data_IF_216211660591
#
_entry.id   IF_216211660591
#
_cell.length_a   1.000
_cell.length_b   1.000
_cell.length_c   1.000
_cell.angle_alpha   90.00
_cell.angle_beta   90.00
_cell.angle_gamma   90.00
#
_symmetry.space_group_name_H-M   'P 1'
#
loop_
_entity.id
_entity.type
_entity.pdbx_description
1 polymer ?
#
# COMPACT_ATOMS: atom_id res chain seq x y z
N UNK A 1 -9.71 -8.48 -4.13
CA UNK A 1 -9.69 -6.61 -3.37
C UNK A 1 -10.66 -5.97 -4.79
N UNK A 2 -11.86 -4.84 -4.26
CA UNK A 2 -12.29 -4.10 -5.13
C UNK A 2 -12.25 -2.97 -4.58
N UNK A 3 -11.66 -1.79 -6.05
CA UNK A 3 -11.56 -0.67 -5.42
C UNK A 3 -12.93 -0.06 -6.32
N UNK A 4 -13.32 1.91 -5.17
CA UNK A 4 -14.46 2.15 -5.03
C UNK A 4 -14.12 3.59 -4.71
N UNK A 5 -14.57 4.49 -5.83
CA UNK A 5 -14.25 5.99 -5.65
C UNK A 5 -15.33 6.31 -4.39
N UNK A 6 -16.40 5.58 -3.89
CA UNK A 6 -17.04 5.71 -2.94
C UNK A 6 -16.57 5.19 -1.48
N UNK A 7 -15.51 4.59 -1.57
CA UNK A 7 -14.62 4.13 -0.53
C UNK A 7 -14.21 5.22 0.23
N UNK A 8 -14.37 5.16 1.68
CA UNK A 8 -13.77 5.91 3.00
C UNK A 8 -12.27 5.39 3.03
N UNK A 9 -11.13 4.55 2.46
CA UNK A 9 -10.71 3.84 2.99
C UNK A 9 -9.10 4.09 1.89
N UNK A 10 -8.23 4.24 2.42
CA UNK A 10 -6.97 4.69 1.70
C UNK A 10 -5.54 3.59 2.16
N UNK A 11 -4.87 2.88 1.01
CA UNK A 11 -4.39 1.57 1.75
C UNK A 11 -2.80 2.46 1.62
N UNK A 12 -2.24 2.61 2.63
CA UNK A 12 -0.45 3.27 2.83
C UNK A 12 0.08 1.45 3.04
N UNK A 13 1.12 1.50 2.24
CA UNK A 13 2.15 0.63 2.37
C UNK A 13 3.27 1.49 2.40
N UNK A 14 4.53 0.86 3.28
CA UNK A 14 5.75 1.33 3.30
C UNK A 14 6.85 0.21 2.74
N UNK A 15 7.38 0.81 2.65
CA UNK A 15 8.62 -0.09 1.47
C UNK A 15 9.98 -0.20 1.61
N UNK A 16 10.94 -0.94 1.38
CA UNK A 16 12.90 0.07 1.66
C UNK A 16 13.23 -1.44 1.05
N UNK A 17 13.33 -1.84 -0.91
CA UNK A 17 13.96 -3.10 -0.76
C UNK A 17 13.61 -4.40 -0.95
N UNK A 18 12.89 -4.13 -0.15
CA UNK A 18 12.20 -6.16 0.22
C UNK A 18 11.34 -6.53 -0.52
N UNK A 19 11.32 -6.55 -2.15
CA UNK A 19 10.40 -6.58 -3.25
C UNK A 19 9.65 -7.91 -3.33
N UNK A 20 10.86 -9.36 -2.59
CA UNK A 20 10.07 -10.27 -2.43
C UNK A 20 8.89 -10.34 -1.84
N UNK A 21 8.96 -10.15 0.00
CA UNK A 21 8.23 -9.86 0.87
C UNK A 21 7.33 -9.01 0.47
N UNK A 22 7.16 -7.63 -0.24
CA UNK A 22 6.18 -6.51 -0.41
C UNK A 22 5.59 -7.80 -1.51
N UNK A 23 5.64 -8.28 -2.05
CA UNK A 23 4.64 -8.94 -3.59
C UNK A 23 3.79 -10.01 -2.65
N UNK A 24 4.41 -11.01 -1.84
CA UNK A 24 3.77 -11.41 -1.03
C UNK A 24 2.52 -10.76 -0.15
N UNK A 25 3.28 -9.81 0.61
CA UNK A 25 2.17 -8.81 1.23
C UNK A 25 0.95 -8.58 0.79
N UNK A 26 0.82 -7.74 -0.61
CA UNK A 26 0.20 -7.44 -1.30
C UNK A 26 -0.76 -8.55 -2.25
N UNK A 27 0.25 -9.43 -2.49
CA UNK A 27 -0.63 -10.60 -2.94
C UNK A 27 -2.08 -11.21 -1.85
N UNK A 28 -1.20 -11.11 -0.90
CA UNK A 28 -2.30 -11.56 0.24
C UNK A 28 -3.22 -11.24 0.91
N UNK A 29 -2.79 -9.65 0.39
CA UNK A 29 -3.97 -8.62 1.35
C UNK A 29 -4.90 -8.39 0.01
N UNK A 30 -4.90 -8.40 -0.84
CA UNK A 30 -5.42 -8.73 -2.50
C UNK A 30 -6.63 -9.40 -2.37
N UNK A 31 -5.96 -11.03 -2.06
CA UNK A 31 -6.90 -12.01 -1.80
C UNK A 31 -8.09 -12.29 -0.97
N UNK A 32 -7.43 -11.75 0.63
CA UNK A 32 -8.10 -11.91 1.50
C UNK A 32 -8.98 -10.07 1.79
N UNK A 33 -8.45 -9.09 1.53
CA UNK A 33 -9.08 -7.82 1.79
C UNK A 33 -10.89 -7.89 1.24
N UNK A 34 -11.52 -7.72 2.22
CA UNK A 34 -13.15 -7.74 1.99
C UNK A 34 -13.68 -6.03 1.72
N UNK A 35 -12.75 -4.81 2.35
CA UNK A 35 -13.30 -3.97 2.48
C UNK A 35 -13.13 -3.24 1.16
N UNK A 36 -13.76 -2.25 0.58
CA UNK A 36 -13.48 -1.60 -0.59
C UNK A 36 -12.50 -0.79 -0.46
N UNK A 37 -11.38 -0.55 -1.36
CA UNK A 37 -10.53 0.51 -1.30
C UNK A 37 -10.49 1.72 -2.23
N UNK A 38 -10.14 2.74 -1.43
CA UNK A 38 -10.33 3.89 -2.60
C UNK A 38 -8.53 4.41 -3.82
N UNK A 39 -7.90 3.51 -3.19
CA UNK A 39 -6.38 4.11 -4.19
C UNK A 39 -5.46 3.62 -2.67
N UNK A 40 -4.52 3.20 -3.30
CA UNK A 40 -3.27 2.80 -2.87
C UNK A 40 -2.12 3.88 -2.95
N UNK A 41 -1.77 3.70 -1.95
CA UNK A 41 0.09 4.24 -1.48
C UNK A 41 0.71 4.20 -1.38
N UNK A 42 2.13 3.82 -2.07
CA UNK A 42 3.64 2.41 -2.10
C UNK A 42 4.32 3.72 -2.00
N UNK A 43 5.20 3.86 -0.89
CA UNK A 43 6.78 4.35 -0.60
C UNK A 43 7.41 3.36 -0.92
N UNK A 44 8.71 3.66 -1.38
CA UNK A 44 10.13 2.96 -2.01
C UNK A 44 11.39 3.43 -1.45
N UNK A 45 11.57 3.71 -0.17
CA UNK A 45 12.61 4.56 0.39
C UNK A 45 13.95 3.99 -0.30
N UNK A 46 14.23 2.80 -0.99
CA UNK A 46 15.09 2.53 -1.54
C UNK A 46 15.76 3.43 -2.86
N UNK A 47 14.76 4.09 -3.29
CA UNK A 47 15.02 4.63 -4.81
C UNK A 47 14.69 3.46 -5.76
N UNK A 48 14.49 2.40 -5.64
CA UNK A 48 14.16 1.53 -6.97
C UNK A 48 12.98 1.23 -7.15
N UNK A 49 12.81 2.07 -8.68
CA UNK A 49 11.40 2.37 -9.69
C UNK A 49 11.14 0.92 -9.46
N UNK A 50 11.75 -0.55 -9.28
CA UNK A 50 11.12 -1.82 -9.47
C UNK A 50 10.40 -2.16 -8.62
N UNK A 51 9.94 -1.54 -7.93
CA UNK A 51 8.98 -1.18 -6.81
C UNK A 51 7.57 -1.35 -7.59
N UNK A 52 7.31 -1.48 -8.18
CA UNK A 52 6.20 -0.32 -9.73
C UNK A 52 5.62 -2.17 -9.95
N UNK A 53 6.64 -3.15 -9.92
CA UNK A 53 6.25 -4.74 -10.69
C UNK A 53 5.17 -5.04 -9.41
N UNK A 54 5.77 -5.08 -7.88
CA UNK A 54 5.27 -5.95 -7.13
C UNK A 54 3.88 -5.72 -6.68
N UNK A 55 2.89 -5.15 -7.34
CA UNK A 55 1.80 -4.69 -7.00
C UNK A 55 0.72 -5.70 -7.79
N UNK A 56 -0.44 -6.28 -7.53
CA UNK A 56 -1.41 -6.82 -8.29
C UNK A 56 -0.66 -6.46 -9.75
N UNK A 57 -1.82 -6.67 -10.62
CA UNK A 57 -1.76 -6.29 -12.15
C UNK A 57 -2.97 -5.33 -12.03
N UNK A 58 -4.11 -5.69 -11.77
CA UNK A 58 -5.48 -4.50 -11.64
C UNK A 58 -5.04 -3.75 -10.55
N UNK A 59 -4.26 -3.39 -9.73
CA UNK A 59 -4.02 -2.47 -8.97
C UNK A 59 -3.43 -1.30 -9.46
N UNK A 60 -2.91 -1.50 -10.74
CA UNK A 60 -2.11 -0.28 -11.77
C UNK A 60 -2.67 1.26 -11.32
N UNK A 61 -4.26 0.99 -12.00
CA UNK A 61 -4.68 2.25 -12.33
C UNK A 61 -4.94 3.16 -11.02
N UNK A 62 -4.94 2.49 -9.76
CA UNK A 62 -5.57 2.58 -8.32
C UNK A 62 -4.18 3.03 -7.45
N UNK A 63 -3.12 2.93 -7.88
CA UNK A 63 -1.64 2.79 -7.08
C UNK A 63 -0.95 3.78 -7.43
N UNK A 64 -0.28 4.62 -6.63
CA UNK A 64 0.78 5.92 -6.91
C UNK A 64 1.96 5.60 -6.11
N UNK A 65 2.90 5.47 -6.32
CA UNK A 65 4.33 5.21 -5.80
C UNK A 65 5.19 6.70 -5.69
N UNK A 66 5.48 6.66 -4.24
CA UNK A 66 6.81 7.55 -4.00
C UNK A 66 7.45 6.81 -3.43
N UNK A 67 8.69 6.85 -4.68
CA UNK A 67 9.80 6.42 -4.72
C UNK A 67 11.32 7.64 -4.59
N UNK A 68 11.98 7.40 -3.43
CA UNK A 68 12.28 8.47 -2.54
C UNK A 68 13.78 8.28 -2.94
N UNK A 69 14.47 9.44 -3.61
CA UNK A 69 15.52 9.83 -3.70
C UNK A 69 15.96 10.98 -3.54
N UNK A 70 16.77 11.93 -2.58
CA UNK A 70 17.63 10.37 -1.63
C UNK A 70 16.47 9.84 -0.78
N UNK A 71 16.92 8.82 -0.04
CA UNK A 71 16.04 8.67 0.89
C UNK A 71 15.77 9.11 2.25
N UNK A 72 14.50 9.15 2.23
CA UNK A 72 13.77 9.96 3.55
C UNK A 72 13.69 8.99 4.82
N UNK A 73 14.02 8.03 5.16
CA UNK A 73 13.49 7.11 6.17
C UNK A 73 12.45 7.19 6.62
N UNK A 74 11.85 6.48 7.38
CA UNK A 74 10.28 5.61 7.27
C UNK A 74 9.58 6.66 7.81
N UNK A 75 10.00 7.40 9.01
CA UNK A 75 9.00 8.67 9.55
C UNK A 75 8.43 9.33 7.97
N UNK A 76 9.47 9.74 7.41
CA UNK A 76 9.20 11.38 6.51
C UNK A 76 8.33 10.51 5.41
N UNK A 77 8.64 9.49 4.97
CA UNK A 77 8.13 8.40 3.86
C UNK A 77 6.12 8.39 4.25
N UNK A 78 5.92 7.97 5.69
CA UNK A 78 5.19 8.07 5.95
C UNK A 78 4.29 9.38 5.90
N UNK A 79 4.89 10.40 6.17
CA UNK A 79 4.10 11.93 6.10
C UNK A 79 4.06 12.00 5.28
N UNK A 80 5.17 12.02 4.23
CA UNK A 80 4.67 12.44 2.47
C UNK A 80 3.49 11.50 2.05
N UNK A 81 3.06 10.10 2.36
CA UNK A 81 1.94 9.37 1.84
C UNK A 81 0.77 10.17 2.36
N UNK A 82 1.18 10.11 4.08
CA UNK A 82 -0.29 10.59 4.20
C UNK A 82 -0.71 12.26 4.33
N UNK A 83 0.50 13.29 3.52
CA UNK A 83 -0.03 14.29 3.27
C UNK A 83 -0.94 14.11 1.99
N UNK A 84 -0.90 13.43 0.85
CA UNK A 84 -1.52 12.79 -0.30
C UNK A 84 -3.15 12.28 0.07
N UNK A 85 -3.42 11.81 1.79
CA UNK A 85 -4.43 10.79 1.74
C UNK A 85 -5.56 12.18 1.52
N UNK A 86 -6.87 11.89 1.07
CA UNK A 86 -8.08 12.54 1.54
C UNK A 86 -9.10 11.94 1.65
N UNK A 87 -9.08 10.46 2.07
CA UNK A 87 -10.04 10.27 2.32
C UNK A 87 -9.92 10.10 4.31
N UNK A 88 -11.06 9.75 4.86
CA UNK A 88 -10.96 9.70 5.85
C UNK A 88 -10.26 8.78 7.27
N UNK A 89 -10.25 7.41 6.71
CA UNK A 89 -9.29 6.40 7.13
C UNK A 89 -8.51 6.19 5.93
N UNK A 90 -7.24 5.75 6.86
CA UNK A 90 -6.21 4.57 6.47
C UNK A 90 -5.92 3.65 6.77
N UNK A 91 -5.61 1.82 6.42
CA UNK A 91 -4.85 1.23 6.45
C UNK A 91 -3.73 1.22 6.16
N UNK A 92 -2.65 1.44 6.87
CA UNK A 92 -1.67 0.96 6.92
C UNK A 92 -0.71 0.21 7.19
N UNK A 93 -0.31 -0.54 6.06
CA UNK A 93 0.71 -1.76 6.36
C UNK A 93 2.30 -1.84 5.74
N UNK A 94 2.96 -2.41 6.20
CA UNK A 94 4.60 -2.77 5.96
C UNK A 94 4.62 -3.93 4.75
N UNK A 95 5.90 -3.63 4.88
CA UNK A 95 5.98 -4.68 3.37
C UNK A 95 6.12 -6.30 3.48
N UNK A 96 6.32 -6.57 5.07
CA UNK A 96 6.29 -8.11 5.71
C UNK A 96 5.26 -9.00 6.51
N UNK A 97 3.92 -7.98 6.01
CA UNK A 97 3.08 -8.88 6.59
C UNK A 97 2.13 -9.53 5.64
N UNK A 98 1.34 -10.48 6.26
CA UNK A 98 0.87 -11.57 5.86
C UNK A 98 -0.48 -11.45 6.00
N UNK A 99 -1.72 -11.66 5.30
CA UNK A 99 -2.82 -11.69 5.07
C UNK A 99 -3.57 -12.96 4.99
N UNK A 100 -4.40 -13.74 5.96
CA UNK A 100 -4.76 -15.23 5.88
C UNK A 100 -5.90 -15.16 6.33
N UNK A 101 -6.74 -14.52 6.36
CA UNK A 101 -8.05 -14.77 6.20
C UNK A 101 -8.94 -13.28 5.95
N UNK A 102 -10.10 -13.02 5.68
CA UNK A 102 -11.05 -11.70 5.35
C UNK A 102 -11.14 -11.02 6.73
N UNK A 103 -11.18 -9.71 6.33
CA UNK A 103 -11.75 -8.92 7.55
C UNK A 103 -11.12 -7.93 8.39
N UNK A 104 -9.63 -8.09 7.71
CA UNK A 104 -8.87 -7.76 8.26
C UNK A 104 -8.90 -5.90 8.83
N UNK A 105 -9.27 -4.97 7.67
CA UNK A 105 -9.69 -3.58 8.27
C UNK A 105 -10.73 -3.99 9.11
N UNK A 106 -11.97 -4.09 8.63
CA UNK A 106 -13.22 -4.46 9.49
C UNK A 106 -12.74 -4.67 11.00
N UNK A 107 -11.95 -5.17 11.44
CA UNK A 107 -11.48 -5.87 12.88
C UNK A 107 -10.95 -4.62 13.33
N UNK A 108 -9.94 -4.14 12.63
CA UNK A 108 -8.64 -3.18 12.91
C UNK A 108 -9.48 -1.93 13.81
#
# INVERSE_FOLDING_TARGET
MIFSKDSNVTLVVTSCGRFDLLTRTLASFDAFNTTPIREVFITEDSGDRAVEACIPHHWREHTTFFVNVPRLGQLRSIDLAYSHVETPWVFHCEDDWAFYRPGCIEES
#
